data_IF_529875651710
#
_entry.id   IF_529875651710
#
_cell.length_a   1.000
_cell.length_b   1.000
_cell.length_c   1.000
_cell.angle_alpha   90.00
_cell.angle_beta   90.00
_cell.angle_gamma   90.00
#
_symmetry.space_group_name_H-M   'P 1'
#
loop_
_entity.id
_entity.type
_entity.pdbx_description
1 polymer ?
#
# COMPACT_ATOMS: atom_id res chain seq x y z
N UNK A 1 19.59 14.03 5.75
CA UNK A 1 19.28 14.65 7.14
C UNK A 1 17.95 14.29 7.02
N UNK A 2 16.72 14.65 6.33
CA UNK A 2 15.32 14.75 5.80
C UNK A 2 14.92 13.58 5.30
N UNK A 3 15.63 12.85 5.23
CA UNK A 3 15.20 10.94 4.85
C UNK A 3 14.42 10.75 6.29
N UNK A 4 15.20 10.35 6.96
CA UNK A 4 15.65 9.19 8.43
C UNK A 4 13.87 9.59 9.38
N UNK A 5 13.65 10.98 9.21
CA UNK A 5 12.49 11.39 9.98
C UNK A 5 11.42 10.72 9.76
N UNK A 6 11.11 10.55 8.28
CA UNK A 6 9.56 10.25 7.82
C UNK A 6 9.67 8.96 7.83
N UNK A 7 10.47 8.27 7.37
CA UNK A 7 10.58 6.71 7.18
C UNK A 7 10.71 6.10 8.35
N UNK A 8 11.64 6.52 9.57
CA UNK A 8 11.72 5.83 10.81
C UNK A 8 10.17 5.07 11.25
N UNK A 9 9.31 6.07 11.48
CA UNK A 9 7.62 5.82 12.19
C UNK A 9 7.33 5.06 11.05
N UNK A 10 7.00 5.18 9.71
CA UNK A 10 6.62 4.03 9.03
C UNK A 10 7.33 2.95 8.74
N UNK A 11 8.37 2.87 9.13
CA UNK A 11 9.05 1.20 8.81
C UNK A 11 9.06 0.78 10.29
N UNK A 12 8.92 1.46 11.52
CA UNK A 12 8.69 1.36 12.47
C UNK A 12 7.11 0.57 13.11
N UNK A 13 6.13 0.91 12.25
CA UNK A 13 4.54 0.66 12.36
C UNK A 13 4.82 -0.80 11.69
N UNK A 14 5.25 -0.79 10.20
CA UNK A 14 5.43 -1.98 10.06
C UNK A 14 6.42 -3.14 10.47
N UNK A 15 7.25 -2.82 11.16
CA UNK A 15 8.26 -3.81 11.99
C UNK A 15 6.91 -4.15 13.21
N UNK A 16 6.59 -3.60 13.67
CA UNK A 16 5.71 -3.28 15.22
C UNK A 16 4.64 -4.52 14.28
N UNK A 17 4.24 -4.36 13.81
CA UNK A 17 2.79 -4.89 12.84
C UNK A 17 3.74 -6.39 12.54
N UNK A 18 4.47 -6.50 11.52
CA UNK A 18 5.37 -8.00 11.58
C UNK A 18 6.01 -8.62 12.86
N UNK A 19 6.15 -7.73 14.12
CA UNK A 19 6.57 -8.73 15.25
C UNK A 19 5.41 -9.17 15.86
N UNK A 20 4.49 -9.10 15.80
CA UNK A 20 2.92 -8.55 16.27
C UNK A 20 3.22 -7.91 17.78
N UNK A 21 3.93 -6.91 17.75
CA UNK A 21 3.47 -5.88 18.35
C UNK A 21 2.51 -4.82 17.99
N UNK A 22 1.77 -4.24 19.05
CA UNK A 22 0.92 -2.99 19.30
C UNK A 22 1.35 -2.26 18.77
N UNK A 23 0.66 -1.54 17.09
CA UNK A 23 1.16 -0.29 16.48
C UNK A 23 0.27 0.88 17.08
N UNK A 24 0.47 1.36 18.28
CA UNK A 24 -0.15 1.76 18.76
C UNK A 24 -0.11 3.63 19.03
N UNK A 25 0.67 3.96 17.87
CA UNK A 25 1.32 5.73 17.92
C UNK A 25 0.76 6.13 16.83
N UNK A 26 -0.53 5.55 16.10
CA UNK A 26 -1.16 6.54 14.90
C UNK A 26 -2.88 6.23 14.58
N UNK A 27 -3.59 5.17 15.32
CA UNK A 27 -4.72 5.01 15.81
C UNK A 27 -5.10 5.73 16.89
N UNK A 28 -5.85 6.37 17.20
CA UNK A 28 -6.46 6.81 18.59
C UNK A 28 -7.83 6.03 19.31
N UNK A 29 -7.23 5.37 19.75
CA UNK A 29 -8.51 4.63 20.28
C UNK A 29 -9.82 5.57 20.90
N UNK A 30 -9.00 6.40 21.86
CA UNK A 30 -10.00 7.43 23.24
C UNK A 30 -10.73 8.05 21.78
N UNK A 31 -10.31 8.18 20.50
CA UNK A 31 -11.14 9.41 19.80
C UNK A 31 -11.58 8.78 19.09
N UNK A 32 -12.09 7.48 19.01
CA UNK A 32 -12.68 6.39 18.33
C UNK A 32 -13.89 6.27 19.09
N UNK A 33 -13.46 5.77 20.80
CA UNK A 33 -14.68 5.42 21.62
C UNK A 33 -15.57 6.60 21.68
N UNK A 34 -15.00 7.67 21.72
CA UNK A 34 -15.90 9.00 21.67
C UNK A 34 -16.62 9.23 20.45
N UNK A 35 -16.23 8.96 19.40
CA UNK A 35 -16.95 8.84 18.38
C UNK A 35 -17.75 7.84 18.11
N UNK A 36 -17.50 6.82 18.64
CA UNK A 36 -18.89 6.06 18.30
C UNK A 36 -20.10 5.80 19.27
N UNK A 37 -19.28 6.61 20.26
CA UNK A 37 -20.56 7.38 21.62
C UNK A 37 -21.71 8.34 20.73
N UNK A 38 -20.96 9.04 20.50
CA UNK A 38 -21.94 10.50 19.42
C UNK A 38 -22.43 9.73 18.34
N UNK A 39 -22.17 9.07 18.01
CA UNK A 39 -22.61 7.98 16.44
C UNK A 39 -24.22 7.33 17.09
N UNK A 40 -23.89 6.59 18.40
CA UNK A 40 -25.44 6.63 18.80
C UNK A 40 -26.45 7.22 19.27
N UNK A 41 -25.85 8.55 19.42
CA UNK A 41 -27.04 9.86 19.90
C UNK A 41 -27.54 10.38 18.54
N UNK A 42 -27.55 10.04 17.42
CA UNK A 42 -28.29 10.27 15.79
C UNK A 42 -27.99 11.55 15.50
N UNK A 43 -28.41 11.57 13.95
CA UNK A 43 -28.25 12.55 12.95
C UNK A 43 -26.66 13.33 12.84
N UNK A 44 -25.99 12.79 12.40
CA UNK A 44 -24.50 12.76 12.07
C UNK A 44 -24.26 12.56 10.65
N UNK A 45 -24.22 13.55 9.53
CA UNK A 45 -24.42 13.47 8.10
C UNK A 45 -23.20 13.22 7.74
N UNK A 46 -21.60 13.13 8.31
CA UNK A 46 -20.21 12.42 7.83
C UNK A 46 -20.47 10.91 8.30
N UNK A 47 -21.15 10.83 9.30
CA UNK A 47 -21.36 9.60 9.73
C UNK A 47 -22.43 8.40 8.75
N UNK A 48 -22.94 9.24 8.44
CA UNK A 48 -24.31 8.52 7.58
C UNK A 48 -23.66 8.48 5.85
N UNK A 49 -22.47 9.38 5.61
CA UNK A 49 -21.89 8.98 4.51
C UNK A 49 -21.04 8.00 4.45
N UNK A 50 -20.55 7.84 5.81
CA UNK A 50 -19.17 6.81 5.90
C UNK A 50 -20.38 5.01 5.89
N UNK A 51 -21.03 4.86 6.87
CA UNK A 51 -21.60 3.94 6.62
C UNK A 51 -21.99 3.55 5.13
N UNK A 52 -22.90 4.44 4.52
CA UNK A 52 -22.99 3.96 3.13
C UNK A 52 -22.40 4.13 2.16
N UNK A 53 -21.08 4.48 2.23
CA UNK A 53 -19.95 4.02 1.59
C UNK A 53 -19.61 2.72 2.26
N UNK A 54 -19.45 2.10 3.25
CA UNK A 54 -19.01 0.78 3.87
C UNK A 54 -20.08 -0.15 3.72
N UNK A 55 -21.70 0.06 3.56
CA UNK A 55 -22.41 -1.10 3.20
C UNK A 55 -22.42 -1.47 1.83
N UNK A 56 -21.96 -0.28 0.89
CA UNK A 56 -21.74 -0.56 -0.36
C UNK A 56 -20.37 -1.37 -0.68
N UNK A 57 -19.11 -0.94 0.00
CA UNK A 57 -17.92 -2.04 -0.33
C UNK A 57 -17.88 -3.04 0.34
N UNK A 58 -19.02 -3.19 1.12
CA UNK A 58 -19.08 -4.63 1.94
C UNK A 58 -19.82 -5.65 1.27
N UNK A 59 -20.15 -5.35 0.16
CA UNK A 59 -20.93 -6.07 -0.91
C UNK A 59 -20.27 -6.19 -2.17
N UNK A 60 -19.05 -5.09 -2.40
CA UNK A 60 -17.95 -5.22 -3.74
C UNK A 60 -17.44 -6.47 -3.99
N UNK A 61 -16.93 -6.71 -5.03
CA UNK A 61 -16.29 -8.14 -5.75
C UNK A 61 -15.07 -7.62 -6.44
N UNK A 62 -14.74 -6.34 -6.31
CA UNK A 62 -13.49 -5.54 -6.67
C UNK A 62 -12.25 -5.91 -5.78
N UNK A 63 -11.30 -5.90 -6.27
CA UNK A 63 -9.90 -6.19 -5.35
C UNK A 63 -8.94 -5.74 -5.90
N UNK A 64 -7.76 -5.47 -5.06
CA UNK A 64 -6.42 -5.06 -5.45
C UNK A 64 -5.49 -5.96 -6.51
N UNK A 65 -4.84 -5.63 -6.86
CA UNK A 65 -3.54 -6.63 -7.38
C UNK A 65 -2.29 -5.59 -7.92
N UNK A 66 -1.13 -5.89 -7.82
CA UNK A 66 -0.44 -5.34 -8.96
C UNK A 66 -0.04 -6.32 -9.71
N UNK A 67 -0.67 -7.52 -10.24
CA UNK A 67 -0.36 -8.40 -11.42
C UNK A 67 -1.17 -8.01 -12.35
N UNK A 68 -2.22 -6.91 -12.45
CA UNK A 68 -2.02 -6.64 -13.75
C UNK A 68 -1.57 -5.13 -14.30
N UNK A 69 -0.46 -5.77 -14.79
CA UNK A 69 0.72 -5.11 -15.88
C UNK A 69 1.50 -5.58 -17.27
N UNK A 70 1.67 -4.67 -17.77
CA UNK A 70 2.96 -5.17 -18.56
C UNK A 70 3.98 -5.45 -18.46
N UNK A 71 4.24 -7.09 -19.37
CA UNK A 71 5.95 -7.38 -18.98
C UNK A 71 6.76 -6.29 -19.07
N UNK A 72 8.20 -6.14 -18.48
CA UNK A 72 8.98 -4.96 -18.41
C UNK A 72 10.22 -5.81 -18.65
N UNK A 73 9.91 -6.83 -18.62
CA UNK A 73 11.63 -7.78 -18.60
C UNK A 73 12.38 -8.04 -17.95
N UNK A 74 13.62 -8.53 -17.45
CA UNK A 74 14.57 -8.80 -16.87
C UNK A 74 14.15 -9.18 -15.59
N UNK A 75 13.10 -10.44 -15.53
CA UNK A 75 13.24 -10.71 -14.67
C UNK A 75 12.27 -10.64 -13.87
N UNK A 76 11.36 -9.55 -13.75
CA UNK A 76 10.45 -9.24 -13.39
C UNK A 76 8.93 -9.99 -13.68
N UNK A 77 8.66 -10.33 -12.54
CA UNK A 77 7.46 -11.19 -12.74
C UNK A 77 5.68 -10.24 -12.82
N UNK A 78 5.12 -10.67 -12.76
CA UNK A 78 3.66 -9.93 -12.66
C UNK A 78 3.30 -9.83 -10.66
N UNK A 79 3.62 -10.58 -9.67
CA UNK A 79 3.52 -9.97 -8.85
C UNK A 79 4.78 -9.66 -8.02
N UNK A 80 5.84 -9.03 -8.88
CA UNK A 80 6.86 -7.42 -8.15
C UNK A 80 5.65 -6.55 -8.16
N UNK A 81 5.72 -5.86 -7.34
CA UNK A 81 5.77 -4.04 -7.49
C UNK A 81 6.68 -3.44 -8.72
N UNK A 82 5.97 -2.91 -9.54
CA UNK A 82 6.74 -2.24 -10.37
C UNK A 82 5.93 -0.88 -10.80
N UNK A 83 6.89 0.26 -10.50
CA UNK A 83 6.27 1.55 -11.16
C UNK A 83 7.80 2.15 -12.18
N UNK A 84 7.60 4.05 -12.12
CA UNK A 84 8.30 4.88 -12.57
C UNK A 84 8.40 5.85 -12.26
N UNK A 85 9.04 6.50 -12.27
CA UNK A 85 9.69 7.88 -11.30
C UNK A 85 8.59 8.77 -11.87
N UNK A 86 8.22 9.67 -11.12
CA UNK A 86 7.32 10.44 -11.88
C UNK A 86 7.75 11.93 -12.68
N UNK A 87 8.83 12.20 -12.43
CA UNK A 87 9.18 13.62 -12.38
C UNK A 87 10.61 13.11 -13.96
N UNK A 88 10.21 12.34 -14.37
CA UNK A 88 11.33 11.49 -16.07
C UNK A 88 10.79 12.21 -17.29
N UNK A 89 11.27 12.16 -18.54
CA UNK A 89 10.66 12.59 -19.89
C UNK A 89 11.58 12.04 -20.48
N UNK A 90 11.38 11.78 -21.37
CA UNK A 90 12.23 11.08 -22.57
C UNK A 90 12.70 12.51 -23.71
N UNK A 91 13.88 12.36 -24.30
CA UNK A 91 14.75 12.91 -24.91
C UNK A 91 14.37 12.92 -26.52
N UNK A 92 13.09 11.77 -26.93
CA UNK A 92 13.02 11.25 -27.84
C UNK A 92 11.63 11.34 -28.31
N UNK A 93 11.05 11.24 -29.27
CA UNK A 93 9.24 11.62 -29.78
C UNK A 93 8.91 9.74 -29.63
N UNK A 94 8.92 9.11 -29.02
CA UNK A 94 8.40 7.56 -29.30
C UNK A 94 6.86 7.30 -28.17
N UNK A 95 6.62 6.59 -28.80
CA UNK A 95 5.22 6.18 -27.85
C UNK A 95 6.58 5.74 -25.92
N UNK A 96 5.55 6.00 -25.42
CA UNK A 96 6.16 5.83 -23.99
C UNK A 96 6.51 4.47 -23.73
N UNK A 97 5.81 3.39 -23.82
CA UNK A 97 6.22 2.15 -23.60
C UNK A 97 7.95 1.32 -25.01
N UNK A 98 8.24 2.49 -25.97
CA UNK A 98 9.29 2.06 -26.42
C UNK A 98 10.62 3.23 -26.07
N UNK A 99 10.04 4.31 -25.84
CA UNK A 99 10.41 4.75 -24.92
C UNK A 99 11.54 4.74 -23.70
N UNK A 100 10.50 3.89 -22.68
CA UNK A 100 11.74 3.57 -21.58
C UNK A 100 12.47 2.70 -21.71
N UNK A 101 12.63 2.22 -23.06
CA UNK A 101 13.86 1.00 -23.48
C UNK A 101 15.19 1.33 -24.22
N UNK A 102 14.37 2.58 -25.25
CA UNK A 102 15.12 2.82 -25.71
C UNK A 102 15.41 4.33 -26.39
N UNK A 103 15.22 5.25 -25.12
CA UNK A 103 14.95 7.01 -25.27
C UNK A 103 16.38 6.77 -24.06
N UNK A 104 16.85 8.10 -23.81
CA UNK A 104 17.00 8.53 -22.31
C UNK A 104 16.31 9.62 -21.67
N UNK A 105 16.04 9.59 -20.73
CA UNK A 105 15.44 10.33 -19.74
C UNK A 105 15.77 11.44 -19.28
N UNK A 106 15.77 12.62 -18.76
CA UNK A 106 16.12 13.41 -18.03
C UNK A 106 14.72 13.76 -16.70
N UNK A 107 15.50 14.19 -15.87
CA UNK A 107 14.19 14.47 -14.25
C UNK A 107 13.94 15.92 -14.83
N UNK A 108 12.71 16.73 -14.53
CA UNK A 108 12.18 17.93 -14.61
C UNK A 108 11.41 17.43 -13.92
N UNK A 109 11.90 18.50 -12.69
CA UNK A 109 10.91 18.37 -11.14
C UNK A 109 9.86 19.28 -11.11
N UNK A 110 8.81 18.88 -10.46
CA UNK A 110 7.21 18.84 -10.76
C UNK A 110 6.71 18.93 -11.83
N UNK A 111 6.90 18.15 -12.82
CA UNK A 111 6.26 17.76 -13.90
C UNK A 111 6.22 16.53 -14.04
N UNK A 112 4.98 16.21 -13.75
CA UNK A 112 4.61 14.92 -13.52
C UNK A 112 4.01 14.33 -14.94
N UNK A 113 5.05 13.01 -15.20
CA UNK A 113 4.83 12.40 -16.54
C UNK A 113 3.77 11.17 -16.31
N UNK A 114 2.56 11.39 -16.26
CA UNK A 114 1.42 10.63 -16.36
C UNK A 114 1.73 9.71 -17.45
N UNK A 115 2.01 9.76 -18.39
CA UNK A 115 2.24 9.05 -19.76
C UNK A 115 3.53 7.71 -18.97
N UNK A 116 4.30 7.96 -18.28
CA UNK A 116 5.29 7.48 -17.90
C UNK A 116 4.62 6.23 -16.76
N UNK A 117 4.32 7.37 -16.06
CA UNK A 117 3.37 6.79 -14.30
C UNK A 117 2.43 5.41 -14.79
N UNK A 118 2.02 5.63 -16.00
CA UNK A 118 0.72 5.17 -16.01
C UNK A 118 1.19 3.48 -17.12
N UNK A 119 1.99 3.66 -17.02
CA UNK A 119 2.78 2.23 -17.67
C UNK A 119 2.36 1.00 -16.68
N UNK A 120 2.28 1.56 -15.26
CA UNK A 120 2.22 0.33 -14.34
C UNK A 120 1.42 1.23 -13.55
N UNK A 121 0.29 0.29 -12.79
CA UNK A 121 -0.78 0.78 -11.94
C UNK A 121 -0.43 0.38 -10.42
N UNK A 122 0.77 -0.52 -10.92
CA UNK A 122 0.95 -0.38 -8.99
C UNK A 122 0.64 0.10 -7.83
N UNK A 123 1.05 1.31 -7.72
CA UNK A 123 1.14 2.07 -6.73
C UNK A 123 -0.69 2.98 -6.78
N UNK A 124 -1.18 3.08 -7.81
CA UNK A 124 -2.49 3.26 -7.47
C UNK A 124 -3.30 1.73 -6.92
N UNK A 125 -3.10 0.98 -7.17
CA UNK A 125 -3.32 -0.77 -6.53
C UNK A 125 -3.03 -0.64 -4.86
N UNK A 126 -1.44 -0.04 -4.58
CA UNK A 126 -0.85 -0.07 -3.36
C UNK A 126 -2.23 0.94 -2.67
N UNK A 127 -2.12 2.61 -2.68
CA UNK A 127 -3.14 3.15 -2.74
C UNK A 127 -4.25 3.11 -2.15
N UNK A 128 -5.03 2.25 -2.61
CA UNK A 128 -6.37 1.75 -3.04
C UNK A 128 -6.82 0.66 -1.64
N UNK A 129 -5.82 -0.14 -1.97
CA UNK A 129 -5.84 -1.51 -0.77
C UNK A 129 -6.12 -0.46 1.00
N UNK A 130 -5.02 0.10 0.66
CA UNK A 130 -4.39 0.79 1.97
C UNK A 130 -5.66 1.82 2.30
N UNK A 131 -6.10 2.54 1.26
CA UNK A 131 -7.38 3.63 1.99
C UNK A 131 -8.63 2.93 2.14
N UNK A 132 -9.07 1.85 1.42
CA UNK A 132 -10.18 0.76 1.77
C UNK A 132 -10.09 0.37 2.61
N UNK A 133 -9.02 -0.54 3.02
CA UNK A 133 -8.81 -1.35 4.30
C UNK A 133 -8.72 -0.64 5.27
N UNK A 134 -8.18 0.99 5.71
CA UNK A 134 -8.07 1.86 6.70
C UNK A 134 -9.23 2.55 6.77
N UNK A 135 -10.79 2.25 5.96
CA UNK A 135 -12.14 2.83 6.25
C UNK A 135 -12.42 1.90 6.60
N UNK A 136 -12.34 0.76 5.86
CA UNK A 136 -13.27 -0.55 6.29
C UNK A 136 -13.14 -1.19 7.72
N UNK A 137 -11.77 -1.48 8.22
CA UNK A 137 -11.66 -0.91 9.57
C UNK A 137 -12.15 -0.23 10.72
N UNK A 138 -12.00 1.04 10.58
CA UNK A 138 -12.31 2.00 11.11
C UNK A 138 -14.23 1.97 11.41
N UNK A 139 -14.67 1.96 10.27
CA UNK A 139 -16.03 1.66 9.84
C UNK A 139 -16.73 0.27 10.72
N UNK A 140 -16.26 -0.56 10.63
CA UNK A 140 -16.13 -2.11 11.27
C UNK A 140 -16.24 -1.68 12.68
N UNK A 141 -15.43 -1.05 13.24
CA UNK A 141 -14.88 -0.84 14.73
C UNK A 141 -15.91 0.30 15.18
N UNK A 142 -16.32 1.71 14.55
CA UNK A 142 -17.32 2.31 14.64
C UNK A 142 -18.99 1.74 15.01
N UNK A 143 -19.11 0.97 13.88
CA UNK A 143 -20.82 0.57 13.70
C UNK A 143 -20.78 -1.40 14.49
N UNK A 144 -19.69 -1.50 14.69
CA UNK A 144 -19.73 -3.56 15.41
C UNK A 144 -20.39 -4.12 13.94
N UNK A 145 -20.12 -4.08 13.12
CA UNK A 145 -20.37 -4.36 11.52
C UNK A 145 -19.59 -5.38 11.10
N UNK A 146 -19.77 -6.82 11.79
CA UNK A 146 -18.90 -8.02 10.86
C UNK A 146 -18.21 -8.05 9.38
N UNK A 147 -19.15 -7.62 8.63
CA UNK A 147 -19.29 -7.36 7.05
C UNK A 147 -18.18 -6.73 6.64
N UNK A 148 -18.21 -5.22 7.26
CA UNK A 148 -17.08 -3.96 6.81
C UNK A 148 -16.24 -5.16 7.20
N UNK A 149 -15.48 -5.94 8.31
CA UNK A 149 -14.27 -6.55 8.25
C UNK A 149 -14.06 -7.91 7.58
N UNK A 150 -14.97 -8.34 7.36
CA UNK A 150 -14.97 -9.84 6.52
C UNK A 150 -14.14 -9.34 5.06
N UNK A 151 -14.93 -7.75 4.96
CA UNK A 151 -14.49 -7.41 3.31
C UNK A 151 -13.03 -7.26 3.42
N UNK A 152 -12.63 -6.31 4.34
CA UNK A 152 -11.31 -5.90 4.69
C UNK A 152 -10.51 -7.09 5.00
N UNK A 153 -10.79 -8.29 5.47
CA UNK A 153 -9.82 -9.54 5.05
C UNK A 153 -9.71 -10.01 3.84
N UNK A 154 -11.01 -10.46 2.94
CA UNK A 154 -10.66 -10.66 2.14
C UNK A 154 -10.18 -9.91 1.31
N UNK A 155 -10.21 -8.30 0.43
CA UNK A 155 -9.03 -7.71 0.21
C UNK A 155 -7.46 -7.89 0.83
N UNK A 156 -7.33 -7.73 2.26
CA UNK A 156 -6.01 -8.34 2.67
C UNK A 156 -5.61 -9.85 2.23
N UNK A 157 -6.83 -10.72 2.17
CA UNK A 157 -6.10 -11.90 1.56
C UNK A 157 -5.55 -11.81 -0.13
N UNK A 158 -6.41 -10.87 -0.89
CA UNK A 158 -6.39 -10.73 -2.37
C UNK A 158 -5.21 -10.36 -2.69
N UNK A 159 -4.66 -9.38 -2.01
CA UNK A 159 -3.51 -8.61 -2.07
C UNK A 159 -1.94 -9.04 -1.60
N UNK A 160 -1.68 -10.15 -0.50
CA UNK A 160 -1.03 -10.04 0.12
C UNK A 160 -0.57 -11.45 0.39
N UNK A 161 -1.72 -12.08 0.24
CA UNK A 161 -1.85 -13.73 0.36
C UNK A 161 -1.70 -14.72 -1.16
N UNK A 162 -2.77 -14.50 -1.53
CA UNK A 162 -3.13 -15.28 -2.66
C UNK A 162 -2.74 -14.88 -3.76
N UNK A 163 -1.39 -16.57 -4.37
CA UNK A 163 -0.50 -16.52 -4.86
C UNK A 163 -1.08 -15.98 -6.10
N UNK A 164 -2.03 -15.94 -6.74
CA UNK A 164 -2.57 -15.69 -8.02
C UNK A 164 -2.58 -14.12 -8.44
N UNK A 165 -2.86 -13.41 -7.08
CA UNK A 165 -2.74 -11.85 -7.13
C UNK A 165 -1.78 -11.16 -6.23
N UNK A 166 -1.20 -11.72 -5.37
CA UNK A 166 -0.19 -10.89 -4.16
C UNK A 166 0.87 -10.40 -4.93
N UNK A 167 1.18 -9.42 -4.18
CA UNK A 167 2.42 -8.56 -4.41
C UNK A 167 3.19 -9.30 -3.80
N UNK A 168 4.71 -9.22 -3.71
CA UNK A 168 5.41 -9.82 -3.32
C UNK A 168 6.04 -8.95 -2.23
N UNK A 169 6.77 -9.28 -1.40
CA UNK A 169 7.23 -7.99 0.12
C UNK A 169 8.04 -7.55 -0.50
N UNK A 170 8.32 -6.76 -1.43
CA UNK A 170 9.85 -6.22 -1.75
C UNK A 170 9.63 -5.00 -2.45
N UNK A 171 10.73 -3.78 -2.74
CA UNK A 171 9.91 -2.85 -3.93
C UNK A 171 11.34 -3.06 -4.84
N UNK A 172 11.75 -3.74 -5.33
CA UNK A 172 13.08 -4.34 -6.11
C UNK A 172 12.75 -3.51 -7.28
N UNK A 173 11.78 -3.39 -7.89
CA UNK A 173 11.20 -2.46 -8.79
C UNK A 173 10.44 -1.37 -8.83
N UNK A 174 10.75 -0.48 -7.81
CA UNK A 174 9.67 0.39 -7.22
C UNK A 174 10.34 1.88 -7.65
N UNK A 175 9.78 2.62 -8.75
CA UNK A 175 10.23 3.79 -9.69
C UNK A 175 11.51 3.62 -10.35
N UNK A 176 11.31 2.32 -10.95
CA UNK A 176 12.51 2.14 -12.11
C UNK A 176 13.29 3.27 -13.12
N UNK A 177 14.51 3.18 -12.91
CA UNK A 177 15.17 4.28 -13.97
C UNK A 177 14.36 3.73 -15.97
N UNK A 178 13.99 4.88 -16.35
CA UNK A 178 13.59 4.50 -17.48
C UNK A 178 14.53 5.03 -18.32
N UNK A 179 14.97 4.29 -19.40
CA UNK A 179 15.96 4.07 -20.66
C UNK A 179 17.01 2.87 -20.79
N UNK A 180 17.64 2.64 -21.27
CA UNK A 180 18.47 1.83 -21.91
C UNK A 180 18.18 0.14 -21.60
N UNK A 181 16.89 -0.35 -20.97
CA UNK A 181 16.27 -1.48 -20.80
C UNK A 181 15.97 -1.94 -19.55
N UNK A 182 15.69 -0.67 -18.41
CA UNK A 182 14.74 -1.06 -17.51
C UNK A 182 15.20 -1.83 -16.04
N UNK A 183 16.20 -1.14 -15.01
CA UNK A 183 17.04 -1.74 -14.56
C UNK A 183 15.85 -2.25 -12.95
N UNK A 184 16.89 -2.50 -12.01
CA UNK A 184 16.07 -2.51 -10.39
C UNK A 184 15.49 -1.00 -10.30
N UNK A 185 15.05 -1.18 -9.44
CA UNK A 185 14.38 0.22 -8.81
C UNK A 185 15.38 1.21 -7.67
N UNK A 186 14.56 1.70 -7.29
CA UNK A 186 15.90 3.04 -6.38
C UNK A 186 15.73 3.58 -5.01
N UNK A 187 15.96 3.75 -4.49
CA UNK A 187 15.35 4.33 -2.75
C UNK A 187 14.04 4.67 -2.58
N UNK A 188 13.86 5.16 -3.56
CA UNK A 188 12.41 6.75 -3.54
C UNK A 188 11.39 5.75 -4.34
N UNK A 189 11.71 4.61 -4.53
CA UNK A 189 10.36 3.75 -4.45
C UNK A 189 9.45 3.78 -3.57
N UNK A 190 10.33 3.38 -2.27
CA UNK A 190 9.77 3.48 -0.78
C UNK A 190 8.95 4.42 -0.19
N UNK A 191 8.39 5.41 -0.94
CA UNK A 191 7.27 6.68 -1.08
C UNK A 191 5.92 6.03 -1.81
N UNK A 192 5.97 5.55 -2.03
CA UNK A 192 4.87 4.47 -3.04
C UNK A 192 3.78 3.33 -2.15
N UNK A 193 4.67 3.13 -1.06
CA UNK A 193 4.01 2.15 0.33
C UNK A 193 4.34 2.78 1.51
N UNK A 194 3.80 4.13 1.34
CA UNK A 194 3.72 5.03 2.84
C UNK A 194 2.54 5.28 3.49
N UNK A 195 1.59 4.81 2.14
CA UNK A 195 0.00 4.19 3.04
C UNK A 195 0.05 3.22 3.53
N UNK A 196 0.93 1.98 3.77
CA UNK A 196 1.06 1.18 4.25
C UNK A 196 0.58 1.57 6.18
N UNK A 197 1.53 2.26 7.09
CA UNK A 197 1.64 3.05 7.88
C UNK A 197 0.14 3.16 8.32
N UNK A 198 -0.91 3.67 7.95
CA UNK A 198 -2.09 3.97 8.01
C UNK A 198 -2.94 2.65 7.98
N UNK A 199 -2.72 1.60 6.93
CA UNK A 199 -3.68 0.17 7.01
C UNK A 199 -3.15 -0.64 7.85
N UNK A 200 -1.80 -0.63 8.38
CA UNK A 200 -1.36 -1.40 9.10
C UNK A 200 -1.75 -0.77 10.49
N UNK A 201 -1.82 0.22 11.03
CA UNK A 201 -2.18 0.86 12.40
C UNK A 201 -3.75 0.92 12.41
N UNK A 202 -4.57 0.30 11.28
CA UNK A 202 -6.14 0.38 11.29
C UNK A 202 -6.70 -1.17 11.68
N UNK A 203 -5.76 -2.50 10.71
CA UNK A 203 -6.12 -3.71 10.76
C UNK A 203 -6.26 -4.11 12.40
N UNK A 204 -5.78 -3.61 13.30
CA UNK A 204 -5.95 -4.33 14.82
C UNK A 204 -7.85 -4.40 14.98
N UNK A 205 -8.32 -3.15 14.55
CA UNK A 205 -9.88 -2.49 14.90
C UNK A 205 -10.42 -3.66 14.56
N UNK A 206 -10.22 -4.26 13.09
CA UNK A 206 -11.17 -5.91 12.71
C UNK A 206 -11.33 -7.14 14.16
N UNK A 207 -9.67 -7.07 15.03
CA UNK A 207 -9.89 -8.38 15.90
C UNK A 207 -10.77 -7.66 16.65
N UNK A 208 -11.38 -6.38 17.13
CA UNK A 208 -12.62 -6.32 17.92
C UNK A 208 -13.51 -6.49 17.42
N UNK A 209 -13.38 -6.79 16.31
CA UNK A 209 -15.55 -7.19 15.76
C UNK A 209 -15.19 -8.75 15.74
N UNK A 210 -14.18 -9.27 15.12
CA UNK A 210 -14.73 -10.68 14.21
C UNK A 210 -12.93 -11.46 14.74
N UNK A 211 -13.17 -12.77 15.12
CA UNK A 211 -11.97 -13.54 15.39
C UNK A 211 -12.12 -14.27 14.59
N UNK A 212 -12.48 -14.48 13.17
CA UNK A 212 -12.59 -15.49 12.23
C UNK A 212 -11.52 -16.15 11.40
N UNK A 213 -10.80 -14.24 11.46
CA UNK A 213 -9.65 -13.96 10.32
C UNK A 213 -8.62 -14.28 11.05
N UNK A 214 -8.34 -14.70 12.12
CA UNK A 214 -6.76 -14.93 12.52
C UNK A 214 -5.66 -15.75 11.78
N UNK A 215 -6.07 -16.37 11.04
CA UNK A 215 -4.94 -17.23 9.71
C UNK A 215 -4.74 -16.17 8.91
N UNK A 216 -5.42 -15.40 8.08
CA UNK A 216 -5.02 -13.80 7.30
C UNK A 216 -4.42 -13.40 7.98
N UNK A 217 -4.84 -12.67 9.03
CA UNK A 217 -3.96 -11.57 9.66
C UNK A 217 -3.05 -12.06 10.21
N UNK A 218 -2.56 -13.43 10.82
CA UNK A 218 -0.94 -13.63 10.53
C UNK A 218 0.07 -13.70 9.62
N UNK A 219 -0.62 -14.17 8.63
CA UNK A 219 -0.40 -14.12 7.05
C UNK A 219 0.23 -12.62 6.38
N UNK A 220 -0.67 -11.75 6.91
CA UNK A 220 -0.60 -10.33 6.60
C UNK A 220 0.63 -9.74 7.34
N UNK A 221 1.19 -10.34 8.90
CA UNK A 221 1.73 -9.97 9.96
C UNK A 221 2.94 -10.46 8.89
N UNK A 222 2.99 -11.68 8.71
CA UNK A 222 4.34 -12.36 8.35
C UNK A 222 4.84 -11.70 6.86
N UNK A 223 3.78 -11.63 5.93
CA UNK A 223 3.96 -10.54 4.73
C UNK A 223 4.71 -9.10 5.22
N UNK A 224 4.23 -8.65 6.16
CA UNK A 224 5.35 -7.15 6.35
C UNK A 224 6.27 -7.53 7.15
N UNK A 225 6.34 -8.68 7.78
CA UNK A 225 7.89 -8.87 8.98
C UNK A 225 9.00 -9.26 7.46
N UNK A 226 8.48 -9.93 6.02
CA UNK A 226 9.15 -10.12 5.30
C UNK A 226 10.02 -8.95 4.80
N UNK A 227 8.69 -7.55 4.62
CA UNK A 227 8.81 -6.64 4.01
C UNK A 227 9.68 -5.39 4.05
N UNK A 228 10.03 -5.69 5.85
CA UNK A 228 10.75 -5.04 6.48
C UNK A 228 12.12 -5.70 6.81
N UNK A 229 12.13 -7.18 6.79
CA UNK A 229 13.33 -7.84 6.79
C UNK A 229 14.14 -7.40 5.39
N UNK A 230 13.08 -7.48 4.40
CA UNK A 230 13.90 -6.57 2.76
C UNK A 230 14.18 -5.43 2.82
N UNK A 231 13.82 -4.64 3.28
CA UNK A 231 14.07 -2.85 4.22
C UNK A 231 15.20 -3.01 4.58
N UNK A 232 15.40 -3.67 5.54
CA UNK A 232 16.47 -3.90 6.33
C UNK A 232 18.02 -4.50 5.99
N UNK A 233 17.45 -5.26 4.81
CA UNK A 233 18.95 -6.35 4.63
C UNK A 233 19.40 -5.95 3.11
N UNK A 234 18.00 -5.31 1.95
CA UNK A 234 18.51 -4.94 0.61
C UNK A 234 19.19 -3.94 0.54
N UNK A 235 20.31 -3.91 -0.56
CA UNK A 235 20.77 -2.41 -1.18
C UNK A 235 19.91 -1.21 -1.50
N UNK A 236 18.37 -1.85 -1.73
CA UNK A 236 17.54 -0.59 -2.02
C UNK A 236 17.35 -0.07 -0.54
N UNK A 237 17.12 -1.41 0.49
CA UNK A 237 16.45 -0.09 1.82
C UNK A 237 17.93 0.53 2.20
N UNK A 238 18.60 -0.49 2.43
CA UNK A 238 20.08 0.48 3.17
C UNK A 238 20.04 1.60 2.12
N UNK A 239 20.04 1.92 1.27
CA UNK A 239 20.56 2.80 0.68
C UNK A 239 19.47 4.01 0.93
N UNK A 240 18.03 3.58 1.17
CA UNK A 240 16.85 4.51 1.80
C UNK A 240 17.69 5.35 3.20
N UNK A 241 17.91 4.39 4.24
CA UNK A 241 18.34 4.36 5.46
C UNK A 241 19.50 5.67 5.35
N UNK A 242 20.41 5.29 4.76
CA UNK A 242 21.47 6.15 5.02
C UNK A 242 21.21 7.57 4.33
N UNK A 243 20.43 8.02 3.68
CA UNK A 243 19.78 9.58 3.19
C UNK A 243 19.16 10.56 3.97
#
# INVERSE_FOLDING_TARGET
MKGLLLWGSALMACLQFGRAGEVDDYINYQFLDLTKAELAGGNNKAAAAIKTWADREAKSKEFYTVTNKSDFGNGITKNHFASFPPYFWPSCDKPMAEAVKSCSFKRQDGKRNEKLTNLSDSPNQVNGICKDVTQLAVAAYLYEEKAYADRAFDLLDKFFINEATRMLPNLDYGQMEPGQGGGKGRPYGLIQTRCFVSMVSAIPLLRNVTTEHKDTYKQVQAWFSEFSNWFTTSEIGKKEIAG
#
